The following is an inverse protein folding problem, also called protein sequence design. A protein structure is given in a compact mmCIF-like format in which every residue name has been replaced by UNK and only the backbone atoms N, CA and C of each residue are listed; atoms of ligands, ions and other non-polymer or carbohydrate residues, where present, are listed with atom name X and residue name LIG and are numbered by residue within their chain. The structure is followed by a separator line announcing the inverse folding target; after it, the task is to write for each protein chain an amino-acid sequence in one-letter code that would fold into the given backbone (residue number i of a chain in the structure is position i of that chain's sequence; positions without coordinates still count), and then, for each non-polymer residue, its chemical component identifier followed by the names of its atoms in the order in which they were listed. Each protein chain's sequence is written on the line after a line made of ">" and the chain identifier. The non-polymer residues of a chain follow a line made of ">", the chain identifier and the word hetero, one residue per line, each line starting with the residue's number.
data_IF_475467088487
#
_entry.id   IF_475467088487
#
_cell.length_a   1.000
_cell.length_b   1.000
_cell.length_c   1.000
_cell.angle_alpha   90.00
_cell.angle_beta   90.00
_cell.angle_gamma   90.00
#
_symmetry.space_group_name_H-M   'P 1'
#
loop_
_entity.id
_entity.type
_entity.pdbx_description
1 polymer ?
#
# COMPACT_ATOMS: atom_id res chain seq x y z
N UNK A 1 12.99 44.52 54.86
CA UNK A 1 14.00 44.75 54.87
C UNK A 1 14.91 44.19 54.09
N UNK A 2 15.37 44.77 53.80
CA UNK A 2 17.11 44.63 52.81
C UNK A 2 17.92 43.47 52.24
N UNK A 3 18.72 43.81 51.60
CA UNK A 3 19.13 44.63 50.30
C UNK A 3 20.66 44.23 50.20
N UNK A 4 21.25 44.95 49.50
CA UNK A 4 22.54 45.25 48.94
C UNK A 4 22.67 43.12 47.52
N UNK A 5 22.58 43.63 46.27
CA UNK A 5 23.65 44.69 45.62
C UNK A 5 25.07 44.36 45.13
N UNK A 6 25.60 44.72 43.87
CA UNK A 6 26.90 44.93 43.62
C UNK A 6 28.33 44.26 44.01
N UNK A 7 28.87 43.41 42.75
CA UNK A 7 29.32 44.38 41.41
C UNK A 7 29.85 43.25 40.68
N UNK A 8 31.33 43.47 39.54
CA UNK A 8 31.37 44.67 38.73
C UNK A 8 32.08 44.12 37.43
N UNK A 9 32.47 44.21 36.17
CA UNK A 9 31.87 45.46 35.82
C UNK A 9 32.71 45.92 34.51
N UNK A 10 32.80 46.42 33.68
CA UNK A 10 33.37 47.45 31.98
C UNK A 10 32.77 46.80 30.58
N UNK A 11 32.09 47.70 30.22
CA UNK A 11 32.32 49.01 29.44
C UNK A 11 33.26 48.33 27.91
N UNK A 12 33.47 49.43 26.93
CA UNK A 12 32.95 50.76 26.91
C UNK A 12 32.00 50.86 25.43
N UNK A 13 31.43 52.35 25.40
CA UNK A 13 30.89 53.04 24.01
C UNK A 13 31.10 52.87 22.90
N UNK A 14 30.57 53.61 21.97
CA UNK A 14 29.49 54.11 22.08
C UNK A 14 29.34 55.26 20.43
N UNK A 15 28.62 56.14 20.24
CA UNK A 15 28.08 57.16 20.91
C UNK A 15 26.97 58.38 19.65
N UNK A 16 26.22 58.60 19.88
CA UNK A 16 25.58 59.46 19.26
C UNK A 16 24.39 58.99 18.21
N UNK A 17 23.41 59.55 17.51
CA UNK A 17 22.53 61.11 17.85
C UNK A 17 22.95 62.24 16.82
N UNK A 18 21.49 62.64 16.59
CA UNK A 18 20.22 62.90 16.60
C UNK A 18 20.07 64.21 15.61
N UNK A 19 18.63 63.12 15.00
CA UNK A 19 17.50 64.35 14.67
C UNK A 19 17.55 66.06 13.69
N UNK A 20 16.89 66.17 12.55
CA UNK A 20 15.83 67.37 12.34
C UNK A 20 15.39 66.84 10.67
N UNK A 21 14.23 67.74 10.66
CA UNK A 21 13.54 67.60 9.24
C UNK A 21 13.90 68.64 8.03
N UNK A 22 13.86 68.36 6.94
CA UNK A 22 13.34 69.53 6.20
C UNK A 22 12.20 69.08 4.82
N UNK A 23 11.28 69.69 4.50
CA UNK A 23 10.78 69.75 3.31
C UNK A 23 10.11 71.16 3.23
N UNK A 24 9.93 71.59 1.33
CA UNK A 24 9.02 70.88 0.50
C UNK A 24 9.57 71.03 -0.87
N UNK A 25 8.63 70.88 -1.92
CA UNK A 25 8.44 71.17 -3.48
C UNK A 25 8.91 72.21 -4.07
N UNK A 26 8.19 72.30 -5.35
CA UNK A 26 7.73 71.51 -5.88
C UNK A 26 7.71 71.36 -7.69
N UNK A 27 7.42 70.15 -8.75
CA UNK A 27 7.30 70.25 -9.81
C UNK A 27 8.15 70.81 -10.87
N UNK A 28 7.54 70.84 -12.21
CA UNK A 28 7.59 69.53 -13.15
C UNK A 28 8.54 69.89 -14.62
N UNK A 29 8.57 68.77 -15.65
CA UNK A 29 8.04 68.40 -16.77
C UNK A 29 7.83 67.54 -17.44
N UNK A 30 6.41 67.28 -18.07
CA UNK A 30 5.94 66.36 -19.08
C UNK A 30 6.53 66.24 -20.38
N UNK A 31 6.89 65.19 -20.59
CA UNK A 31 7.26 65.15 -21.99
C UNK A 31 6.57 63.64 -22.61
N UNK A 32 5.52 64.02 -23.40
CA UNK A 32 4.65 62.53 -23.56
C UNK A 32 5.14 61.71 -24.98
N UNK A 33 5.19 60.77 -24.93
CA UNK A 33 4.87 59.61 -26.31
C UNK A 33 3.99 58.23 -26.01
N UNK A 34 3.27 58.23 -26.84
CA UNK A 34 2.10 57.34 -27.06
C UNK A 34 2.50 56.11 -27.31
N UNK A 35 2.63 55.08 -26.29
CA UNK A 35 1.62 53.54 -26.50
C UNK A 35 2.04 52.66 -27.56
N UNK A 36 2.69 51.73 -26.98
CA UNK A 36 1.86 50.47 -26.85
C UNK A 36 1.52 49.60 -25.98
N UNK A 37 0.27 48.91 -25.98
CA UNK A 37 -0.01 47.54 -25.55
C UNK A 37 0.71 46.79 -24.17
N UNK A 38 0.47 46.61 -23.43
CA UNK A 38 -0.47 45.20 -22.92
C UNK A 38 -0.54 45.14 -21.90
N UNK A 39 -2.17 45.03 -21.10
CA UNK A 39 -2.67 43.65 -19.56
C UNK A 39 -1.51 42.58 -19.43
N UNK A 40 -1.54 42.64 -18.37
CA UNK A 40 -1.90 41.48 -17.42
C UNK A 40 -1.54 41.50 -16.12
N UNK A 41 -2.44 41.68 -14.89
CA UNK A 41 -2.42 41.09 -13.46
C UNK A 41 -2.59 39.64 -13.97
N UNK A 42 -1.79 38.84 -12.80
CA UNK A 42 -2.13 37.32 -12.10
C UNK A 42 -2.06 37.50 -11.04
N UNK A 43 -3.26 37.50 -10.11
CA UNK A 43 -3.41 36.82 -8.53
C UNK A 43 -4.19 35.50 -8.71
N UNK A 44 -3.70 34.44 -8.40
CA UNK A 44 -3.60 32.93 -8.77
C UNK A 44 -2.99 31.91 -7.67
N UNK A 45 -3.16 32.38 -6.38
CA UNK A 45 -2.47 31.52 -5.80
C UNK A 45 -3.80 30.13 -4.69
N UNK A 46 -3.49 29.44 -6.29
CA UNK A 46 -4.17 28.30 -5.68
C UNK A 46 -3.79 27.45 -4.72
N UNK A 47 -3.77 27.21 -3.97
CA UNK A 47 -3.78 26.31 -3.14
C UNK A 47 -4.47 25.15 -3.01
N UNK A 48 -4.08 24.20 -4.25
CA UNK A 48 -4.60 22.95 -4.56
C UNK A 48 -4.24 22.19 -3.00
N UNK A 49 -4.74 22.08 -2.50
CA UNK A 49 -4.82 21.03 -1.55
C UNK A 49 -5.24 19.47 -2.25
N UNK A 50 -3.65 19.30 -2.06
CA UNK A 50 -3.03 17.71 -2.15
C UNK A 50 -3.72 17.03 -1.08
N UNK A 51 -4.93 16.84 -1.11
CA UNK A 51 -5.64 15.42 -0.08
C UNK A 51 -4.52 14.44 0.13
N UNK A 52 -4.45 13.95 1.02
CA UNK A 52 -3.05 13.02 0.53
C UNK A 52 -3.62 12.12 0.10
N UNK A 53 -3.14 11.38 -0.94
CA UNK A 53 -3.69 10.32 -1.89
C UNK A 53 -3.09 9.49 -1.57
N UNK A 54 -3.95 8.45 -0.71
CA UNK A 54 -3.99 7.12 0.15
C UNK A 54 -3.73 6.16 -0.84
N UNK A 55 -2.84 6.08 -1.98
CA UNK A 55 -3.00 4.70 -2.81
C UNK A 55 -2.18 3.59 -1.61
N UNK A 56 -3.80 2.97 -1.44
CA UNK A 56 -4.16 1.94 -1.07
C UNK A 56 -3.53 0.70 -2.17
N UNK A 57 -2.49 -0.27 -2.31
CA UNK A 57 -1.90 -0.83 -3.16
C UNK A 57 -2.74 -2.10 -3.28
N UNK A 58 -3.83 -2.09 -4.00
CA UNK A 58 -5.13 -2.94 -4.65
C UNK A 58 -4.24 -3.97 -6.01
N UNK A 59 -4.30 -4.94 -5.72
CA UNK A 59 -3.65 -5.75 -6.71
C UNK A 59 -4.83 -6.99 -7.15
N UNK A 60 -4.57 -8.00 -8.25
CA UNK A 60 -5.68 -8.92 -7.85
C UNK A 60 -4.29 -10.31 -7.30
N UNK A 61 -5.12 -11.03 -6.29
CA UNK A 61 -4.49 -12.20 -5.90
C UNK A 61 -3.36 -12.94 -7.27
N UNK A 62 -3.44 -12.64 -8.46
CA UNK A 62 -2.27 -13.07 -9.07
C UNK A 62 -0.94 -12.22 -9.33
N UNK A 63 -1.43 -10.70 -9.06
CA UNK A 63 -0.09 -9.98 -9.20
C UNK A 63 0.59 -9.82 -8.20
N UNK A 64 -0.10 -10.07 -7.10
CA UNK A 64 0.56 -10.09 -5.68
C UNK A 64 0.96 -11.51 -5.73
N UNK A 65 0.55 -12.61 -6.33
CA UNK A 65 1.46 -14.18 -6.17
C UNK A 65 2.92 -13.69 -7.16
N UNK A 66 2.57 -13.25 -8.12
CA UNK A 66 3.81 -12.45 -9.18
C UNK A 66 4.58 -12.08 -8.40
N UNK A 67 4.61 -11.15 -7.39
CA UNK A 67 5.20 -10.24 -6.61
C UNK A 67 5.98 -10.78 -5.61
N UNK A 68 5.53 -11.75 -5.28
CA UNK A 68 6.30 -12.60 -4.10
C UNK A 68 6.48 -13.89 -4.65
N UNK A 69 6.69 -14.80 -5.77
CA UNK A 69 7.46 -15.66 -6.42
C UNK A 69 8.33 -14.50 -7.37
N UNK A 70 8.81 -13.57 -7.54
CA UNK A 70 9.45 -12.76 -8.45
C UNK A 70 10.07 -13.25 -9.43
N UNK A 71 10.78 -12.95 -9.86
CA UNK A 71 11.27 -13.09 -11.14
C UNK A 71 11.83 -14.97 -11.20
N UNK A 72 11.01 -15.62 -12.39
CA UNK A 72 11.54 -17.35 -12.31
C UNK A 72 12.07 -17.22 -13.53
N UNK A 73 13.19 -18.44 -13.70
CA UNK A 73 13.95 -18.45 -14.51
C UNK A 73 13.43 -20.13 -14.76
N UNK A 74 13.02 -20.37 -15.82
CA UNK A 74 12.67 -22.09 -15.76
C UNK A 74 13.93 -23.09 -16.17
N UNK A 75 15.11 -22.59 -16.92
CA UNK A 75 16.38 -23.40 -17.61
C UNK A 75 17.10 -23.46 -16.18
N UNK A 76 17.22 -22.18 -15.49
CA UNK A 76 17.60 -22.22 -14.67
C UNK A 76 16.68 -23.33 -13.27
N UNK A 77 15.48 -23.16 -13.23
CA UNK A 77 14.38 -23.64 -12.29
C UNK A 77 14.18 -23.17 -11.57
N UNK A 78 12.65 -23.49 -11.13
CA UNK A 78 11.94 -22.93 -9.90
C UNK A 78 13.07 -23.27 -8.38
N UNK A 79 13.33 -21.95 -7.68
CA UNK A 79 13.74 -22.14 -6.40
C UNK A 79 13.19 -22.48 -5.44
N UNK A 80 13.56 -23.43 -4.05
CA UNK A 80 12.52 -24.04 -3.06
C UNK A 80 11.80 -23.38 -2.23
N UNK A 81 11.94 -21.37 -2.68
CA UNK A 81 11.12 -20.80 -2.04
C UNK A 81 10.09 -20.21 -2.94
N UNK A 82 9.89 -20.52 -3.99
CA UNK A 82 9.10 -20.02 -5.38
C UNK A 82 8.19 -21.60 -5.47
N UNK A 83 9.03 -22.44 -4.74
CA UNK A 83 7.74 -23.60 -4.84
C UNK A 83 7.03 -23.37 -3.95
N UNK A 84 7.32 -23.55 -2.52
CA UNK A 84 6.18 -23.53 -1.43
C UNK A 84 5.78 -22.10 -1.52
N UNK A 85 6.08 -21.01 -2.04
CA UNK A 85 4.87 -19.86 -2.24
C UNK A 85 3.91 -19.90 -3.76
N UNK A 86 4.19 -21.04 -4.26
CA UNK A 86 3.04 -21.45 -5.69
C UNK A 86 2.02 -22.92 -5.01
N UNK A 87 2.65 -23.74 -3.87
CA UNK A 87 2.20 -24.48 -3.57
C UNK A 87 0.86 -23.74 -2.50
N UNK A 88 1.14 -22.69 -1.60
CA UNK A 88 0.59 -22.40 -0.66
C UNK A 88 -0.34 -21.54 -1.32
N UNK A 89 -0.54 -21.36 -2.37
CA UNK A 89 -1.14 -20.80 -3.15
C UNK A 89 -2.35 -21.44 -3.67
N UNK A 90 -1.40 -22.60 -4.51
CA UNK A 90 -2.14 -23.56 -5.20
C UNK A 90 -3.41 -24.42 -3.84
N UNK A 91 -3.26 -24.82 -2.46
CA UNK A 91 -3.43 -25.23 -1.28
C UNK A 91 -4.67 -24.13 -1.08
N UNK A 92 -4.44 -22.29 -1.17
CA UNK A 92 -5.26 -22.15 -0.29
C UNK A 92 -6.26 -21.49 -1.31
N UNK A 93 -6.30 -21.86 -2.81
CA UNK A 93 -7.17 -21.89 -3.78
C UNK A 93 -8.26 -22.61 -4.46
N UNK A 94 -7.28 -24.23 -4.46
CA UNK A 94 -7.98 -25.02 -4.99
C UNK A 94 -8.41 -26.51 -4.05
N UNK A 95 -7.74 -26.44 -2.85
CA UNK A 95 -7.61 -27.76 -1.89
C UNK A 95 -8.76 -26.90 -0.97
N UNK A 96 -9.62 -27.90 -0.97
CA UNK A 96 -11.12 -27.78 0.32
C UNK A 96 -10.29 -27.57 1.72
N UNK A 97 -10.65 -26.49 1.80
CA UNK A 97 -10.22 -26.74 3.69
C UNK A 97 -8.76 -26.31 3.99
N UNK A 98 -7.52 -26.67 2.88
CA UNK A 98 -6.28 -25.97 3.20
C UNK A 98 -6.17 -24.65 3.75
N UNK A 99 -5.44 -24.45 4.96
CA UNK A 99 -4.82 -23.75 5.32
C UNK A 99 -3.65 -23.04 5.21
N UNK A 100 -2.42 -24.36 4.68
CA UNK A 100 -1.15 -24.05 4.62
C UNK A 100 -0.83 -25.14 3.60
N UNK A 101 0.27 -25.12 3.23
CA UNK A 101 1.05 -26.31 2.70
C UNK A 101 2.76 -26.66 3.96
N UNK A 102 2.90 -27.37 3.60
CA UNK A 102 3.99 -28.04 3.90
C UNK A 102 5.41 -27.41 3.21
N UNK A 103 6.51 -27.34 3.71
CA UNK A 103 7.71 -26.33 2.81
C UNK A 103 8.11 -27.69 1.83
N UNK A 104 8.75 -26.93 0.33
CA UNK A 104 8.60 -27.75 -0.41
C UNK A 104 9.94 -28.25 -0.07
N UNK A 105 9.64 -30.12 -0.79
CA UNK A 105 10.66 -31.22 -0.34
C UNK A 105 11.19 -31.41 -1.98
N UNK A 106 12.50 -31.45 -2.29
CA UNK A 106 13.22 -31.86 -3.41
C UNK A 106 12.68 -33.20 -3.79
N UNK A 107 12.39 -33.52 -4.75
CA UNK A 107 12.10 -34.80 -5.57
C UNK A 107 12.66 -34.80 -6.82
N UNK A 108 13.96 -34.66 -7.36
CA UNK A 108 14.60 -34.70 -8.06
C UNK A 108 13.95 -33.72 -9.51
N UNK A 109 12.96 -34.39 -10.41
CA UNK A 109 12.45 -33.36 -11.13
C UNK A 109 11.18 -32.41 -10.47
N UNK A 110 10.83 -32.63 -9.41
CA UNK A 110 9.69 -31.55 -8.87
C UNK A 110 9.94 -31.33 -7.49
N UNK A 111 9.41 -30.36 -6.94
CA UNK A 111 9.02 -29.82 -5.71
C UNK A 111 7.75 -30.70 -4.85
N UNK A 112 7.98 -31.05 -3.91
CA UNK A 112 6.80 -31.68 -3.27
C UNK A 112 6.17 -31.23 -2.14
N UNK A 113 4.95 -30.70 -1.88
CA UNK A 113 4.42 -29.90 -0.94
C UNK A 113 3.47 -30.55 -0.63
N UNK A 114 3.04 -31.19 0.78
CA UNK A 114 2.31 -31.96 1.57
C UNK A 114 1.13 -30.58 1.51
N UNK A 115 -0.39 -30.60 1.44
CA UNK A 115 -1.47 -29.83 1.72
C UNK A 115 -1.62 -29.95 3.34
N UNK A 116 -1.49 -28.93 4.03
CA UNK A 116 -2.92 -29.12 5.93
C UNK A 116 -4.10 -28.81 5.25
N UNK A 117 -5.04 -29.78 5.53
CA UNK A 117 -6.48 -30.22 5.09
C UNK A 117 -7.63 -30.32 6.48
N UNK A 118 -8.35 -29.48 6.57
CA UNK A 118 -9.43 -29.42 7.71
C UNK A 118 -9.54 -28.68 8.88
N UNK A 119 -9.98 -28.50 9.72
CA UNK A 119 -9.95 -27.70 11.39
C UNK A 119 -8.45 -27.82 11.77
N UNK A 120 -7.75 -29.14 12.30
CA UNK A 120 -6.86 -29.42 12.62
C UNK A 120 -5.38 -29.48 12.28
N UNK A 121 -5.55 -29.34 10.99
CA UNK A 121 -4.76 -28.70 9.42
C UNK A 121 -3.41 -30.27 9.10
N UNK A 122 -4.44 -31.11 9.17
CA UNK A 122 -4.35 -32.86 9.17
C UNK A 122 -3.05 -32.59 7.69
N UNK A 123 -2.44 -33.51 7.26
CA UNK A 123 -1.32 -33.89 6.33
C UNK A 123 -2.50 -34.58 5.07
N UNK A 124 -3.08 -34.13 4.17
CA UNK A 124 -3.60 -34.85 2.62
C UNK A 124 -2.61 -35.77 2.30
N UNK A 125 -3.45 -36.70 1.79
CA UNK A 125 -2.80 -37.90 1.58
C UNK A 125 -2.39 -37.35 0.18
N UNK A 126 -3.01 -36.73 -0.95
CA UNK A 126 -1.99 -36.20 -2.14
C UNK A 126 -1.50 -34.75 -1.37
N UNK A 127 -0.12 -35.01 -2.18
CA UNK A 127 0.71 -33.91 -2.40
C UNK A 127 0.60 -33.38 -3.27
N UNK A 128 0.98 -31.68 -3.63
CA UNK A 128 1.17 -30.72 -4.54
C UNK A 128 2.72 -31.11 -4.87
N UNK A 129 2.13 -31.09 -6.83
CA UNK A 129 3.85 -31.60 -7.43
C UNK A 129 4.08 -29.99 -7.95
N UNK A 130 5.07 -29.49 -8.13
CA UNK A 130 5.40 -28.27 -9.22
C UNK A 130 6.74 -28.97 -9.55
N UNK A 131 6.70 -28.96 -11.25
CA UNK A 131 7.76 -29.25 -11.79
C UNK A 131 9.07 -28.29 -12.48
N UNK A 132 9.81 -28.43 -11.78
CA UNK A 132 10.77 -27.55 -11.59
C UNK A 132 11.66 -26.68 -12.91
N UNK A 133 11.46 -27.04 -13.76
CA UNK A 133 11.93 -27.23 -15.20
C UNK A 133 10.76 -26.60 -15.88
N UNK A 134 9.47 -27.01 -15.96
CA UNK A 134 7.76 -26.42 -16.57
C UNK A 134 7.21 -25.69 -16.27
N UNK A 135 8.06 -25.38 -14.80
CA UNK A 135 6.73 -24.66 -14.03
C UNK A 135 5.12 -25.05 -13.68
N UNK A 136 4.71 -26.45 -14.04
CA UNK A 136 3.72 -27.18 -14.20
C UNK A 136 3.61 -27.38 -12.71
N UNK A 137 1.94 -26.78 -11.79
CA UNK A 137 1.68 -26.39 -10.05
C UNK A 137 0.13 -27.95 -10.72
N UNK A 138 0.31 -29.21 -9.89
CA UNK A 138 -0.80 -30.62 -10.08
C UNK A 138 -0.64 -30.70 -8.65
N UNK A 139 -2.17 -31.80 -8.22
CA UNK A 139 -2.67 -32.03 -7.34
C UNK A 139 -3.68 -32.94 -7.96
N UNK A 140 -3.93 -34.27 -7.10
CA UNK A 140 -4.68 -35.39 -7.90
C UNK A 140 -5.96 -35.08 -8.29
N UNK A 141 -6.92 -34.26 -7.47
CA UNK A 141 -7.92 -33.68 -7.38
C UNK A 141 -7.91 -32.66 -7.86
N UNK A 142 -7.28 -31.73 -8.08
CA UNK A 142 -7.75 -30.21 -8.44
C UNK A 142 -7.16 -30.28 -10.27
N UNK A 143 -6.89 -28.97 -10.57
CA UNK A 143 -6.24 -28.64 -12.15
C UNK A 143 -5.21 -28.75 -12.28
N UNK A 144 -4.63 -28.62 -13.32
CA UNK A 144 -3.08 -28.26 -13.56
C UNK A 144 -3.02 -27.10 -13.97
N UNK A 145 -1.91 -25.98 -13.50
CA UNK A 145 -1.64 -25.00 -13.78
C UNK A 145 -0.53 -24.69 -13.92
N UNK A 146 -0.47 -23.44 -14.95
CA UNK A 146 1.16 -23.47 -15.82
C UNK A 146 1.49 -22.30 -14.92
N UNK A 147 2.34 -21.59 -14.21
CA UNK A 147 3.25 -20.86 -14.17
C UNK A 147 3.12 -19.49 -14.79
N UNK A 148 3.54 -19.67 -16.32
CA UNK A 148 2.70 -18.74 -17.15
C UNK A 148 1.63 -18.44 -16.83
N UNK A 149 0.78 -19.19 -16.94
CA UNK A 149 -0.54 -18.31 -16.75
C UNK A 149 -0.90 -17.91 -15.06
N UNK A 150 -0.16 -17.89 -14.57
CA UNK A 150 0.55 -17.42 -13.05
C UNK A 150 0.48 -15.94 -12.93
N UNK A 151 1.93 -16.12 -13.70
CA UNK A 151 2.55 -14.61 -13.76
C UNK A 151 2.57 -13.79 -14.95
N UNK A 152 2.28 -14.15 -15.94
CA UNK A 152 1.45 -13.73 -17.21
C UNK A 152 0.80 -12.51 -17.26
N UNK A 153 0.46 -11.02 -18.03
CA UNK A 153 -0.44 -10.20 -18.09
C UNK A 153 -1.76 -10.51 -17.96
N UNK A 154 -2.22 -9.40 -16.98
CA UNK A 154 -3.78 -9.66 -16.22
C UNK A 154 -4.40 -8.55 -16.50
N UNK A 155 -5.59 -8.78 -15.66
CA UNK A 155 -6.46 -7.56 -15.61
C UNK A 155 -6.37 -7.14 -14.55
N UNK A 156 -5.93 -5.59 -15.20
CA UNK A 156 -5.26 -4.44 -14.32
C UNK A 156 -6.54 -4.46 -12.91
N UNK A 157 -5.94 -4.58 -11.83
CA UNK A 157 -7.15 -4.67 -10.51
C UNK A 157 -7.82 -3.39 -10.43
N UNK A 158 -9.60 -3.68 -10.63
CA UNK A 158 -10.17 -2.68 -10.62
C UNK A 158 -9.97 -1.67 -9.51
N UNK A 159 -10.14 -0.46 -9.81
CA UNK A 159 -10.55 0.22 -8.29
C UNK A 159 -11.79 0.68 -7.48
N UNK A 160 -12.00 0.83 -6.31
CA UNK A 160 -13.15 0.97 -5.44
C UNK A 160 -13.83 2.02 -6.00
N UNK A 161 -15.25 2.59 -6.27
CA UNK A 161 -15.79 3.32 -6.37
C UNK A 161 -16.14 3.74 -4.90
N UNK A 162 -16.02 3.57 -3.97
CA UNK A 162 -15.99 4.09 -3.02
C UNK A 162 -15.07 3.37 -1.92
N UNK A 163 -13.92 4.31 -1.53
CA UNK A 163 -13.19 4.27 -0.27
C UNK A 163 -13.32 4.00 1.11
N UNK A 164 -14.89 4.04 1.30
CA UNK A 164 -15.32 3.92 2.86
C UNK A 164 -15.27 5.45 3.21
N UNK A 165 -16.12 6.24 4.20
CA UNK A 165 -16.19 7.13 4.85
C UNK A 165 -15.33 6.85 6.29
N UNK A 166 -14.90 5.69 6.65
CA UNK A 166 -14.55 5.23 7.76
C UNK A 166 -12.91 5.74 8.26
N UNK A 167 -12.50 6.62 8.90
CA UNK A 167 -11.20 7.40 9.03
C UNK A 167 -10.69 6.15 10.05
N UNK A 168 -8.77 6.50 9.66
CA UNK A 168 -8.05 5.81 10.38
C UNK A 168 -8.26 6.34 11.90
N UNK A 169 -8.21 5.20 12.64
CA UNK A 169 -8.01 5.13 14.25
C UNK A 169 -5.71 5.47 14.59
N UNK A 170 -6.21 6.34 15.28
CA UNK A 170 -4.96 7.16 15.57
C UNK A 170 -4.30 6.25 16.93
N UNK A 171 -2.98 6.25 16.70
CA UNK A 171 -1.77 5.66 17.37
C UNK A 171 -1.24 6.87 18.45
N UNK A 172 -0.59 6.13 19.50
CA UNK A 172 0.66 7.49 19.75
C UNK A 172 1.65 7.54 19.04
N UNK A 173 2.31 9.30 18.69
CA UNK A 173 3.07 9.53 17.78
C UNK A 173 4.08 9.08 17.27
N UNK A 174 4.67 8.77 18.35
CA UNK A 174 6.06 7.37 18.24
C UNK A 174 5.88 6.24 17.31
N UNK A 175 4.23 5.50 17.35
CA UNK A 175 4.16 4.59 16.76
C UNK A 175 4.47 3.98 15.33
N UNK A 176 5.16 2.64 14.84
CA UNK A 176 4.68 2.29 13.72
C UNK A 176 3.35 2.78 13.01
N UNK A 177 3.18 3.25 12.08
CA UNK A 177 1.76 3.24 11.23
C UNK A 177 1.72 1.53 11.01
N UNK A 178 0.80 0.55 11.16
CA UNK A 178 0.83 -0.81 11.29
C UNK A 178 0.02 -0.86 9.75
N UNK A 179 0.55 -1.86 9.13
CA UNK A 179 -0.47 -2.31 7.74
C UNK A 179 -0.83 -3.56 7.59
N UNK A 180 -2.19 -3.60 7.37
CA UNK A 180 -2.79 -5.27 7.70
C UNK A 180 -2.63 -5.43 5.91
N UNK A 181 -2.60 -6.58 5.60
CA UNK A 181 -2.47 -7.37 3.96
C UNK A 181 -3.89 -8.57 3.77
N UNK A 182 -5.21 -7.79 3.93
CA UNK A 182 -6.22 -8.22 3.08
C UNK A 182 -6.43 -8.61 2.26
N UNK A 183 -6.70 -10.30 2.02
CA UNK A 183 -7.70 -10.17 0.55
C UNK A 183 -9.11 -10.88 0.78
N UNK A 184 -10.25 -10.56 -0.58
CA UNK A 184 -11.48 -10.31 -0.63
C UNK A 184 -11.93 -10.94 -2.01
N UNK A 185 -12.88 -11.12 -2.11
CA UNK A 185 -13.44 -11.26 -3.28
C UNK A 185 -14.68 -10.28 -3.33
N UNK A 186 -14.61 -9.56 -4.61
CA UNK A 186 -15.73 -8.54 -5.41
C UNK A 186 -16.49 -9.33 -6.17
N UNK A 187 -17.96 -9.42 -5.80
CA UNK A 187 -19.16 -10.00 -6.35
C UNK A 187 -19.40 -9.51 -7.25
N UNK A 188 -20.36 -10.20 -8.76
CA UNK A 188 -20.53 -9.53 -9.84
C UNK A 188 -20.82 -8.22 -9.27
N UNK A 189 -21.88 -8.05 -8.74
CA UNK A 189 -22.26 -7.16 -8.10
C UNK A 189 -21.65 -5.92 -7.50
N UNK A 190 -20.36 -6.60 -7.90
CA UNK A 190 -19.29 -4.87 -7.15
C UNK A 190 -18.92 -5.12 -5.15
N UNK A 191 -20.13 -6.38 -5.13
CA UNK A 191 -19.82 -5.90 -3.59
C UNK A 191 -18.59 -6.81 -2.92
N UNK A 192 -17.90 -6.47 -1.78
CA UNK A 192 -16.88 -7.22 -1.26
C UNK A 192 -17.67 -8.00 -0.40
N UNK A 193 -16.70 -9.54 -0.48
CA UNK A 193 -17.39 -10.69 0.34
C UNK A 193 -15.72 -11.45 0.93
N UNK A 194 -16.00 -12.55 1.73
CA UNK A 194 -15.03 -13.70 2.26
C UNK A 194 -13.65 -12.82 2.51
N UNK A 195 -13.78 -11.92 2.98
CA UNK A 195 -12.74 -11.36 3.77
C UNK A 195 -11.59 -11.93 4.78
N UNK A 196 -10.41 -12.32 3.97
CA UNK A 196 -9.53 -13.02 5.19
C UNK A 196 -7.88 -11.73 5.00
N UNK A 197 -6.92 -12.23 6.44
CA UNK A 197 -5.97 -11.38 6.38
C UNK A 197 -4.85 -12.36 5.64
N UNK A 198 -4.19 -11.90 4.84
CA UNK A 198 -3.04 -12.91 4.68
C UNK A 198 -1.80 -12.23 5.51
N UNK A 199 -1.79 -11.06 5.85
CA UNK A 199 -0.93 -10.46 7.19
C UNK A 199 -1.68 -9.45 7.86
N UNK A 200 -1.75 -10.22 9.44
CA UNK A 200 -2.14 -9.02 10.56
C UNK A 200 -1.18 -7.73 10.37
N UNK A 201 -1.58 -6.64 10.93
CA UNK A 201 -1.07 -5.35 11.62
C UNK A 201 -0.48 -5.38 13.07
N UNK A 202 -0.65 -6.67 13.34
CA UNK A 202 0.17 -6.58 15.10
C UNK A 202 -0.59 -6.53 16.04
N UNK A 203 -1.92 -5.56 15.70
CA UNK A 203 -2.40 -4.50 16.48
C UNK A 203 -4.22 -5.00 15.85
N UNK A 204 -5.17 -5.60 17.21
CA UNK A 204 -6.09 -6.20 16.56
C UNK A 204 -7.57 -5.60 16.33
N UNK A 205 -6.91 -4.15 17.17
CA UNK A 205 -8.07 -2.58 16.87
C UNK A 205 -7.83 -2.15 15.37
N UNK A 206 -6.35 -2.26 14.83
CA UNK A 206 -6.32 -1.47 13.37
C UNK A 206 -6.85 -2.98 12.80
N UNK A 207 -6.39 -4.11 12.73
CA UNK A 207 -7.08 -5.44 11.83
C UNK A 207 -8.41 -5.25 11.69
N UNK A 208 -9.31 -4.97 13.05
CA UNK A 208 -10.59 -4.79 12.77
C UNK A 208 -11.10 -3.36 11.98
N UNK A 209 -10.63 -2.46 12.05
CA UNK A 209 -10.37 -1.28 11.13
C UNK A 209 -10.83 -1.48 9.52
N UNK A 210 -9.42 -2.62 9.29
CA UNK A 210 -9.35 -3.02 8.25
C UNK A 210 -10.25 -3.57 7.63
N UNK A 211 -10.73 -4.48 7.98
CA UNK A 211 -12.03 -5.50 7.80
C UNK A 211 -12.97 -4.43 7.46
N UNK A 212 -13.70 -3.39 8.29
CA UNK A 212 -14.62 -2.49 7.63
C UNK A 212 -14.34 -1.55 7.09
N UNK A 213 -13.45 -1.10 6.89
CA UNK A 213 -12.66 -0.40 5.51
C UNK A 213 -13.32 -1.25 4.49
N UNK A 214 -12.06 -2.14 4.19
CA UNK A 214 -12.36 -3.14 2.98
C UNK A 214 -13.82 -3.99 2.74
N UNK A 215 -14.78 -4.26 3.80
CA UNK A 215 -16.78 -4.35 3.91
C UNK A 215 -17.42 -3.22 3.70
N UNK A 216 -16.33 -2.29 3.49
CA UNK A 216 -17.69 -1.13 3.51
C UNK A 216 -16.95 -0.89 1.36
N UNK A 217 -16.20 -1.21 1.17
CA UNK A 217 -15.83 -0.47 -0.42
C UNK A 217 -16.71 -1.14 -1.57
N UNK A 218 -16.87 -0.69 -2.56
CA UNK A 218 -17.93 -1.20 -3.54
C UNK A 218 -16.72 -0.84 -4.67
N UNK A 219 -17.40 -1.76 -6.04
CA UNK A 219 -16.79 -1.64 -7.12
C UNK A 219 -17.89 -1.86 -7.95
N UNK A 220 -17.42 -1.58 -9.78
CA UNK A 220 -18.08 -1.62 -10.89
C UNK A 220 -18.89 -2.68 -11.15
N UNK A 221 -20.04 -3.34 -11.46
CA UNK A 221 -20.51 -4.44 -11.75
C UNK A 221 -20.02 -5.09 -12.48
N UNK A 222 -19.33 -6.53 -12.72
CA UNK A 222 -18.90 -7.06 -13.91
C UNK A 222 -19.19 -8.62 -13.65
N UNK A 223 -18.78 -9.33 -15.26
CA UNK A 223 -19.39 -10.80 -15.38
C UNK A 223 -18.86 -11.90 -14.58
N UNK A 224 -18.13 -11.66 -13.47
CA UNK A 224 -17.66 -12.43 -13.01
C UNK A 224 -17.19 -12.44 -11.42
N UNK A 225 -16.85 -13.18 -10.47
CA UNK A 225 -16.18 -12.52 -9.05
C UNK A 225 -14.59 -12.14 -9.40
N UNK A 226 -14.03 -11.39 -8.56
CA UNK A 226 -12.34 -11.68 -8.60
C UNK A 226 -11.74 -11.47 -7.29
N UNK A 227 -11.12 -12.07 -7.08
CA UNK A 227 -9.66 -11.82 -6.01
C UNK A 227 -9.06 -10.76 -6.00
N UNK A 228 -8.91 -10.20 -4.86
CA UNK A 228 -8.14 -8.70 -4.32
C UNK A 228 -7.65 -8.91 -3.32
N UNK A 229 -5.92 -8.10 -3.13
CA UNK A 229 -5.48 -8.22 -2.64
C UNK A 229 -5.13 -7.06 -2.36
N UNK A 230 -5.10 -5.90 -0.50
CA UNK A 230 -4.95 -4.66 -0.79
C UNK A 230 -3.97 -4.42 0.16
N UNK A 231 -2.90 -3.69 0.47
CA UNK A 231 -2.55 -3.06 1.63
C UNK A 231 -3.25 -2.46 2.40
N UNK A 232 -3.53 -1.96 3.81
CA UNK A 232 -4.03 -1.55 3.85
C UNK A 232 -3.65 -0.47 5.49
N UNK A 233 -3.88 0.78 5.53
CA UNK A 233 -3.48 1.22 6.43
C UNK A 233 -4.59 2.11 7.22
N UNK A 234 -4.81 1.58 8.49
CA UNK A 234 -5.87 1.87 9.03
C UNK A 234 -5.58 2.67 10.31
N UNK A 235 -4.55 2.70 10.82
CA UNK A 235 -3.86 3.22 12.10
C UNK A 235 -3.33 4.35 11.39
N UNK A 236 -3.23 5.96 11.93
CA UNK A 236 -2.70 7.11 11.48
C UNK A 236 -1.65 7.18 12.77
N UNK A 237 -0.78 8.26 12.84
CA UNK A 237 -0.32 8.94 14.23
C UNK A 237 -1.44 9.93 14.00
#
# INVERSE_FOLDING_TARGET
>A
MLSHESDHAADHAGNGSDFRLATPTPTPFLSSSLGHTMKKLIAALLFVLCAPVYAQDIKTLADELAGEIGRVDLDAGITQKQAETMAQYYCQRFIGGCGLAYPAIDRNLDWVSTPKTGVAGVADQDAILIGKHTGVISWKRGPDLRLADLIGPKETAPKPINKGGAKPRRLPDDALVPTAKIQFVVSPAGAVTHIRFRRSSGNSKCDLAAMRIVESWRFSPRKQPIELVANVNTCAR
#
